data_IF_592487172232
#
_entry.id   IF_592487172232
#
_cell.length_a   1.000
_cell.length_b   1.000
_cell.length_c   1.000
_cell.angle_alpha   90.00
_cell.angle_beta   90.00
_cell.angle_gamma   90.00
#
_symmetry.space_group_name_H-M   'P 1'
#
loop_
_entity.id
_entity.type
_entity.pdbx_description
1 polymer ?
#
# COMPACT_ATOMS: atom_id res chain seq x y z
N UNK A 1 -14.07 -5.76 -2.21
CA UNK A 1 -15.58 -5.42 -2.67
C UNK A 1 -16.69 -5.82 -2.57
N UNK A 2 -17.39 -5.17 -1.29
CA UNK A 2 -18.66 -6.08 -0.92
C UNK A 2 -19.84 -5.14 -1.52
N UNK A 3 -20.04 -4.28 -1.89
CA UNK A 3 -21.23 -4.12 -2.60
C UNK A 3 -21.17 -4.15 -4.08
N UNK A 4 -22.66 -3.91 -4.54
CA UNK A 4 -23.45 -4.80 -5.83
C UNK A 4 -22.83 -3.73 -6.55
N UNK A 5 -23.31 -3.46 -7.91
CA UNK A 5 -23.14 -2.92 -8.90
C UNK A 5 -24.32 -1.95 -8.97
N UNK A 6 -24.42 -0.57 -9.22
CA UNK A 6 -25.50 0.49 -8.95
C UNK A 6 -25.46 1.01 -8.11
N UNK A 7 -25.05 0.16 -6.73
CA UNK A 7 -25.14 0.88 -5.20
C UNK A 7 -24.58 2.21 -4.80
N UNK A 8 -25.23 2.33 -3.88
CA UNK A 8 -24.38 3.51 -3.37
C UNK A 8 -23.94 3.12 -1.76
N UNK A 9 -22.52 3.59 -1.26
CA UNK A 9 -21.32 3.12 0.24
C UNK A 9 -22.45 3.84 1.16
N UNK A 10 -22.02 3.60 2.54
CA UNK A 10 -22.42 4.73 3.31
C UNK A 10 -21.25 5.28 3.30
N UNK A 11 -20.75 6.14 4.75
CA UNK A 11 -19.50 7.20 4.25
C UNK A 11 -18.65 6.70 4.67
N UNK A 12 -17.59 6.54 4.21
CA UNK A 12 -15.98 6.52 4.15
C UNK A 12 -15.10 7.58 4.37
N UNK A 13 -14.54 7.06 5.65
CA UNK A 13 -13.92 8.37 6.34
C UNK A 13 -12.47 7.57 5.77
N UNK A 14 -11.63 8.61 4.94
CA UNK A 14 -10.22 8.58 4.55
C UNK A 14 -9.25 9.94 5.21
N UNK A 15 -7.94 9.86 5.19
CA UNK A 15 -7.35 11.03 5.32
C UNK A 15 -7.48 12.38 4.61
N UNK A 16 -8.27 12.52 3.52
CA UNK A 16 -9.21 13.19 2.63
C UNK A 16 -10.28 13.51 2.62
N UNK A 17 -11.28 12.99 4.70
CA UNK A 17 -12.33 13.26 4.56
C UNK A 17 -13.03 12.22 4.01
N UNK A 18 -14.53 13.04 3.67
CA UNK A 18 -15.50 11.79 4.06
C UNK A 18 -16.02 12.05 2.00
N UNK A 19 -16.13 10.31 2.14
CA UNK A 19 -16.29 9.82 0.72
C UNK A 19 -18.04 8.96 0.48
N UNK A 20 -18.46 9.35 -0.33
CA UNK A 20 -19.64 8.41 -0.55
C UNK A 20 -19.25 7.65 -2.17
N UNK A 21 -19.16 6.54 -2.18
CA UNK A 21 -18.85 6.06 -3.29
C UNK A 21 -20.11 5.08 -4.31
N UNK A 22 -20.32 5.78 -5.23
CA UNK A 22 -21.31 4.54 -6.35
C UNK A 22 -20.36 3.23 -7.10
N UNK A 23 -20.74 1.85 -6.76
CA UNK A 23 -20.08 1.53 -7.78
C UNK A 23 -21.06 1.57 -9.20
N UNK A 24 -19.83 1.71 -10.06
CA UNK A 24 -20.76 1.72 -11.88
C UNK A 24 -20.56 0.63 -12.40
N UNK A 25 -19.93 -0.09 -12.22
CA UNK A 25 -19.24 -1.38 -13.05
C UNK A 25 -18.57 -2.42 -11.77
N UNK A 26 -18.02 -3.58 -11.89
CA UNK A 26 -17.56 -4.66 -11.20
C UNK A 26 -16.80 -5.62 -12.19
N UNK A 27 -15.82 -5.79 -12.43
CA UNK A 27 -15.08 -6.67 -13.33
C UNK A 27 -15.21 -7.67 -12.18
N UNK A 28 -15.23 -8.97 -12.52
CA UNK A 28 -15.05 -10.31 -11.61
C UNK A 28 -14.13 -10.65 -11.45
N UNK A 29 -13.30 -11.29 -9.90
CA UNK A 29 -11.85 -11.54 -9.64
C UNK A 29 -11.60 -12.78 -10.80
N UNK A 30 -10.60 -12.49 -10.79
CA UNK A 30 -9.56 -13.57 -11.40
C UNK A 30 -8.41 -13.66 -10.84
N UNK A 31 -7.90 -15.29 -10.59
CA UNK A 31 -7.06 -15.60 -9.98
C UNK A 31 -5.77 -15.09 -11.21
N UNK A 32 -4.83 -14.86 -10.85
CA UNK A 32 -3.38 -14.64 -11.28
C UNK A 32 -3.11 -15.61 -11.10
N UNK A 33 -1.84 -16.04 -12.45
CA UNK A 33 -0.87 -17.50 -12.52
C UNK A 33 0.55 -17.14 -11.67
N UNK A 34 0.90 -17.82 -11.17
CA UNK A 34 2.15 -17.32 -10.62
C UNK A 34 3.21 -16.73 -11.60
N UNK A 35 3.25 -17.23 -12.80
CA UNK A 35 4.13 -16.19 -13.87
C UNK A 35 4.09 -14.84 -14.34
N UNK A 36 2.79 -14.99 -13.77
CA UNK A 36 2.65 -13.24 -14.14
C UNK A 36 2.78 -12.05 -13.33
N UNK A 37 2.61 -12.62 -12.07
CA UNK A 37 3.37 -11.93 -10.82
C UNK A 37 4.36 -11.67 -10.07
N UNK A 38 4.91 -13.19 -10.24
CA UNK A 38 6.27 -13.46 -10.36
C UNK A 38 7.23 -11.84 -10.30
N UNK A 39 7.33 -11.30 -11.16
CA UNK A 39 8.53 -10.40 -11.41
C UNK A 39 8.04 -9.45 -10.57
N UNK A 40 6.57 -8.90 -10.07
CA UNK A 40 6.09 -8.02 -9.54
C UNK A 40 6.55 -7.83 -8.33
N UNK A 41 6.34 -9.57 -7.57
CA UNK A 41 6.21 -10.09 -6.27
C UNK A 41 7.75 -9.91 -6.25
N UNK A 42 8.42 -10.42 -7.28
CA UNK A 42 10.34 -10.01 -6.21
C UNK A 42 10.55 -8.69 -6.76
N UNK A 43 10.00 -7.78 -7.05
CA UNK A 43 10.33 -6.24 -6.96
C UNK A 43 9.72 -5.94 -6.05
N UNK A 44 8.72 -6.42 -5.78
CA UNK A 44 7.85 -5.79 -4.23
C UNK A 44 8.93 -5.99 -2.80
N UNK A 45 8.98 -7.53 -3.17
CA UNK A 45 9.75 -8.15 -1.96
C UNK A 45 11.20 -7.42 -1.47
N UNK A 46 11.94 -7.53 -2.73
CA UNK A 46 13.37 -7.12 -2.73
C UNK A 46 12.86 -5.15 -1.99
N UNK A 47 12.12 -4.16 -2.58
CA UNK A 47 11.84 -3.13 -1.95
C UNK A 47 11.40 -3.07 -0.60
N UNK A 48 10.80 -4.02 -0.60
CA UNK A 48 10.24 -4.31 1.47
C UNK A 48 11.50 -4.52 1.93
N UNK A 49 12.49 -5.55 1.28
CA UNK A 49 13.81 -5.67 2.40
C UNK A 49 14.75 -4.44 2.23
N UNK A 50 15.00 -4.11 0.92
CA UNK A 50 15.65 -2.73 0.99
C UNK A 50 15.27 -1.28 1.58
N UNK A 51 13.78 -0.82 2.22
CA UNK A 51 13.32 -0.04 2.87
C UNK A 51 14.11 -0.81 4.11
N UNK A 52 13.89 -2.08 5.16
CA UNK A 52 13.96 -2.46 6.06
C UNK A 52 15.63 -1.66 6.37
N UNK A 53 16.88 -2.72 5.36
CA UNK A 53 17.98 -1.99 5.71
C UNK A 53 18.54 -0.77 5.41
N UNK A 54 17.85 0.01 4.87
CA UNK A 54 17.66 1.54 4.52
C UNK A 54 17.88 2.09 5.92
N UNK A 55 16.83 1.87 6.85
CA UNK A 55 15.81 2.08 7.79
C UNK A 55 16.72 1.67 9.04
N UNK A 56 17.24 0.28 9.20
CA UNK A 56 17.98 -0.17 9.91
C UNK A 56 19.64 0.85 10.21
N UNK A 57 20.10 0.54 8.93
CA UNK A 57 21.48 1.67 8.73
C UNK A 57 21.12 3.78 9.07
N UNK A 58 20.28 3.93 8.61
CA UNK A 58 20.09 5.23 8.86
C UNK A 58 19.58 5.22 10.51
N UNK A 59 19.08 4.64 11.38
CA UNK A 59 19.05 4.35 12.38
C UNK A 59 20.25 4.32 13.38
N UNK A 60 21.08 3.50 12.76
CA UNK A 60 22.58 3.41 13.15
C UNK A 60 23.42 4.36 12.88
N UNK A 61 23.27 5.13 11.97
CA UNK A 61 24.17 6.74 11.78
C UNK A 61 23.37 7.47 12.73
N UNK A 62 22.49 7.51 12.71
CA UNK A 62 21.63 8.96 13.81
C UNK A 62 21.54 8.51 15.35
N UNK A 63 21.81 7.20 15.71
CA UNK A 63 22.43 6.64 16.99
C UNK A 63 24.00 7.53 17.24
N UNK A 64 24.50 7.55 16.39
CA UNK A 64 26.80 7.92 16.18
C UNK A 64 26.30 9.62 16.36
N UNK A 65 25.17 10.22 15.52
CA UNK A 65 25.39 11.73 15.23
C UNK A 65 24.94 12.55 16.38
N UNK A 66 25.20 13.72 16.62
CA UNK A 66 24.39 14.85 17.94
C UNK A 66 23.44 15.25 16.55
N UNK A 67 22.17 15.33 16.94
CA UNK A 67 21.28 15.48 16.20
C UNK A 67 20.39 17.07 17.36
N UNK A 68 20.93 18.20 16.53
CA UNK A 68 19.45 19.41 17.61
C UNK A 68 18.71 19.56 16.49
N UNK A 69 17.45 19.71 17.45
CA UNK A 69 16.33 20.35 16.59
C UNK A 69 16.04 21.61 17.52
N UNK A 70 15.81 22.86 16.67
CA UNK A 70 15.67 23.96 17.67
C UNK A 70 13.99 24.11 17.53
#
# INVERSE_FOLDING_TARGET
FSLDTGKISDVVETQFGYHIIKVLDKQDARQLGYEEVEADMTKFLIGQKRAVVLEEFVSGLKKNAKIEMY
#
